data_IF_209736611286
#
_entry.id   IF_209736611286
#
_cell.length_a   1.000
_cell.length_b   1.000
_cell.length_c   1.000
_cell.angle_alpha   90.00
_cell.angle_beta   90.00
_cell.angle_gamma   90.00
#
_symmetry.space_group_name_H-M   'P 1'
#
loop_
_entity.id
_entity.type
_entity.pdbx_description
1 polymer ?
#
# COMPACT_ATOMS: atom_id res chain seq x y z
N UNK A 1 21.86 20.24 4.17
CA UNK A 1 21.30 19.48 5.32
C UNK A 1 21.38 19.05 6.92
N UNK A 2 20.38 19.52 7.20
CA UNK A 2 20.98 19.64 9.04
C UNK A 2 20.22 19.13 9.76
N UNK A 3 21.32 18.11 10.99
CA UNK A 3 21.25 16.62 11.10
C UNK A 3 21.62 16.96 13.04
N UNK A 4 21.05 15.78 13.68
CA UNK A 4 21.88 15.44 14.76
C UNK A 4 23.18 15.36 15.25
N UNK A 5 23.69 15.07 13.95
CA UNK A 5 25.01 14.51 13.81
C UNK A 5 25.92 15.78 12.50
N UNK A 6 25.37 16.83 12.64
CA UNK A 6 26.09 18.64 11.88
C UNK A 6 24.84 18.72 10.68
N UNK A 7 26.20 19.31 10.25
CA UNK A 7 25.34 20.19 8.76
C UNK A 7 26.15 19.60 7.79
N UNK A 8 25.66 19.06 6.86
CA UNK A 8 26.29 18.44 5.65
C UNK A 8 26.19 19.64 4.50
N UNK A 9 26.66 19.51 3.35
CA UNK A 9 26.57 20.23 2.19
C UNK A 9 27.05 19.63 0.93
N UNK A 10 26.39 19.14 0.17
CA UNK A 10 26.28 18.82 -1.06
C UNK A 10 26.03 19.39 -2.62
N UNK A 11 26.33 19.17 -3.71
CA UNK A 11 25.95 20.01 -4.78
C UNK A 11 24.28 18.82 -5.02
N UNK A 12 24.26 17.72 -4.83
CA UNK A 12 23.07 16.80 -4.94
C UNK A 12 22.55 16.19 -3.85
N UNK A 13 21.36 16.01 -3.69
CA UNK A 13 20.80 14.89 -2.31
C UNK A 13 19.58 13.89 -2.83
N UNK A 14 19.92 12.82 -2.76
CA UNK A 14 18.76 12.00 -3.32
C UNK A 14 18.13 11.40 -1.68
N UNK A 15 16.63 11.08 -1.87
CA UNK A 15 15.78 11.17 -1.01
C UNK A 15 15.58 9.79 -1.09
N UNK A 16 16.12 8.76 -0.50
CA UNK A 16 15.49 7.39 -0.71
C UNK A 16 14.75 6.93 1.08
N UNK A 17 13.82 7.96 1.07
CA UNK A 17 13.33 7.37 2.43
C UNK A 17 12.04 6.49 2.60
N UNK A 18 11.83 6.02 1.19
CA UNK A 18 10.77 4.82 0.50
C UNK A 18 9.11 6.05 1.06
N UNK A 19 8.16 5.32 1.56
CA UNK A 19 6.83 5.49 1.05
C UNK A 19 5.64 5.19 2.62
N UNK A 20 6.52 4.62 3.19
CA UNK A 20 6.02 3.64 4.28
C UNK A 20 6.30 4.02 5.66
N UNK A 21 6.47 5.57 5.67
CA UNK A 21 7.41 5.72 7.21
C UNK A 21 6.72 5.56 8.04
N UNK A 22 5.03 6.36 7.84
CA UNK A 22 3.81 6.53 9.00
C UNK A 22 2.67 5.89 8.72
N UNK A 23 2.05 5.22 9.31
CA UNK A 23 0.71 4.87 9.18
C UNK A 23 -0.35 6.27 9.14
N UNK A 24 -1.06 5.96 7.59
CA UNK A 24 -2.12 6.45 7.41
C UNK A 24 -3.80 6.42 8.09
N UNK A 25 -3.66 6.29 9.34
CA UNK A 25 -4.24 6.78 10.52
C UNK A 25 -5.55 7.34 10.40
N UNK A 26 -6.98 7.38 9.78
CA UNK A 26 -8.13 7.97 9.85
C UNK A 26 -8.31 9.08 10.94
N UNK A 27 -9.28 10.00 11.06
CA UNK A 27 -9.16 11.17 11.75
C UNK A 27 -10.32 10.43 12.44
N UNK A 28 -11.48 9.74 12.44
CA UNK A 28 -12.39 8.84 12.93
C UNK A 28 -11.62 8.03 13.98
N UNK A 29 -10.27 7.59 14.30
CA UNK A 29 -9.57 6.61 15.27
C UNK A 29 -10.13 7.65 16.48
N UNK A 30 -10.02 9.07 16.29
CA UNK A 30 -10.33 9.86 17.42
C UNK A 30 -11.58 9.61 18.02
N UNK A 31 -12.81 9.16 17.60
CA UNK A 31 -13.86 9.40 17.99
C UNK A 31 -14.28 6.99 18.27
N UNK A 32 -12.91 6.63 18.72
CA UNK A 32 -12.67 5.19 19.15
C UNK A 32 -13.70 5.32 20.42
N UNK A 33 -14.08 4.42 21.19
CA UNK A 33 -14.47 4.90 22.68
C UNK A 33 -13.44 4.63 23.58
N UNK A 34 -12.97 5.04 24.79
CA UNK A 34 -12.42 5.01 25.36
C UNK A 34 -12.49 2.98 26.17
N UNK A 35 -11.24 2.72 26.32
CA UNK A 35 -10.87 1.04 26.41
C UNK A 35 -10.83 0.32 25.51
N UNK A 36 -10.85 0.75 24.55
CA UNK A 36 -10.69 -0.11 23.24
C UNK A 36 -9.33 0.28 22.74
N UNK A 37 -8.18 -0.81 22.68
CA UNK A 37 -7.46 -0.65 22.07
C UNK A 37 -7.12 -0.36 21.05
N UNK A 38 -6.10 0.58 20.34
CA UNK A 38 -5.96 1.01 19.01
C UNK A 38 -4.68 1.18 18.26
N UNK A 39 -4.01 -0.11 17.52
CA UNK A 39 -2.79 -0.31 16.98
C UNK A 39 -3.33 0.22 15.27
N UNK A 40 -1.62 0.39 15.18
CA UNK A 40 -1.39 0.46 13.44
C UNK A 40 -0.37 -0.89 13.30
N UNK A 41 -0.22 -1.42 11.64
CA UNK A 41 0.42 -2.34 11.29
C UNK A 41 1.60 -2.63 12.08
N UNK A 42 2.22 -0.99 12.35
CA UNK A 42 3.26 -0.88 12.55
C UNK A 42 3.88 -1.01 14.24
N UNK A 43 2.79 -0.58 14.98
CA UNK A 43 2.91 -0.82 16.31
C UNK A 43 2.37 -2.50 17.06
N UNK A 44 1.67 -3.02 15.93
CA UNK A 44 1.51 -4.95 16.20
C UNK A 44 2.78 -5.43 16.41
N UNK A 45 3.10 -6.21 17.44
CA UNK A 45 3.69 -7.57 17.52
C UNK A 45 2.98 -8.69 17.56
N UNK A 46 1.96 -9.36 18.15
CA UNK A 46 1.30 -10.58 18.18
C UNK A 46 0.59 -10.32 18.58
N UNK A 47 -0.45 -11.16 18.66
CA UNK A 47 -1.64 -11.45 18.82
C UNK A 47 -1.85 -11.73 20.85
N UNK A 48 -0.78 -12.04 21.44
CA UNK A 48 -0.59 -12.10 22.91
C UNK A 48 -0.53 -10.84 23.46
N UNK A 49 0.08 -9.87 22.67
CA UNK A 49 -0.23 -8.61 23.42
C UNK A 49 -1.28 -7.81 22.76
N UNK A 50 -2.29 -8.33 22.56
CA UNK A 50 -3.82 -7.10 22.45
C UNK A 50 -4.81 -7.85 23.90
N UNK A 51 -5.39 -6.84 24.31
CA UNK A 51 -6.35 -6.97 24.96
C UNK A 51 -7.33 -7.93 24.56
N UNK A 52 -7.98 -8.83 25.78
CA UNK A 52 -8.81 -9.72 25.54
C UNK A 52 -10.20 -9.36 24.62
N UNK A 53 -10.89 -10.01 23.77
CA UNK A 53 -11.80 -9.58 23.43
C UNK A 53 -12.13 -9.65 21.64
N UNK A 54 -12.58 -9.51 20.87
CA UNK A 54 -12.47 -9.37 19.40
C UNK A 54 -11.88 -8.20 18.87
N UNK A 55 -11.50 -8.46 17.51
CA UNK A 55 -10.37 -7.26 16.70
C UNK A 55 -11.11 -7.04 16.10
N UNK A 56 -11.49 -5.21 15.46
CA UNK A 56 -11.91 -5.50 14.27
C UNK A 56 -10.61 -4.54 13.83
N UNK A 57 -10.18 -5.13 12.29
CA UNK A 57 -9.27 -4.88 11.35
C UNK A 57 -9.90 -3.99 10.56
N UNK A 58 -9.04 -2.91 10.51
CA UNK A 58 -9.64 -1.71 9.08
C UNK A 58 -9.11 -1.57 7.83
N UNK A 59 -9.27 -2.62 6.73
CA UNK A 59 -8.66 -2.32 5.77
C UNK A 59 -8.53 -3.64 5.11
N UNK A 60 -8.82 -3.69 3.88
CA UNK A 60 -8.05 -5.11 3.38
C UNK A 60 -7.11 -5.58 2.03
N UNK A 61 -5.97 -4.69 2.33
CA UNK A 61 -4.62 -5.09 1.52
C UNK A 61 -4.05 -5.76 2.09
N UNK A 62 -3.00 -6.21 1.77
CA UNK A 62 -1.58 -7.17 2.12
C UNK A 62 -1.97 -7.11 4.12
N UNK A 63 -1.53 -5.81 4.55
CA UNK A 63 -1.43 -5.91 5.76
C UNK A 63 -2.57 -6.21 6.62
N UNK A 64 -3.95 -6.07 6.48
CA UNK A 64 -5.15 -6.35 6.46
C UNK A 64 -5.64 -7.45 6.53
N UNK A 65 -5.38 -8.52 5.53
CA UNK A 65 -5.92 -9.83 4.90
C UNK A 65 -4.79 -10.61 6.19
N UNK A 66 -3.17 -10.25 6.41
CA UNK A 66 -2.41 -10.71 6.71
C UNK A 66 -2.76 -10.89 8.30
N UNK A 67 -2.84 -9.86 9.04
CA UNK A 67 -3.00 -9.94 9.93
C UNK A 67 -4.96 -10.34 10.86
N UNK A 68 -6.02 -10.36 9.79
CA UNK A 68 -6.92 -10.74 10.08
C UNK A 68 -6.65 -12.42 9.97
N UNK A 69 -6.07 -13.67 9.20
CA UNK A 69 -5.31 -14.88 8.97
C UNK A 69 -4.85 -14.73 10.72
N UNK A 70 -3.50 -14.12 11.00
CA UNK A 70 -2.90 -14.29 11.85
C UNK A 70 -3.75 -14.23 13.39
N UNK A 71 -4.37 -13.39 13.39
CA UNK A 71 -5.23 -13.24 14.75
C UNK A 71 -6.64 -14.19 14.92
N UNK A 72 -7.46 -14.91 13.62
CA UNK A 72 -7.88 -15.40 13.62
C UNK A 72 -7.64 -16.95 13.65
N UNK A 73 -6.27 -17.45 13.36
CA UNK A 73 -5.64 -18.52 13.71
C UNK A 73 -5.54 -18.50 15.30
N UNK A 74 -4.94 -17.47 15.96
CA UNK A 74 -5.04 -17.34 17.32
C UNK A 74 -5.77 -17.31 17.98
N UNK A 75 -6.94 -17.82 17.52
CA UNK A 75 -8.41 -17.84 18.08
C UNK A 75 -9.48 -16.47 18.78
N UNK A 76 -8.67 -15.80 18.01
CA UNK A 76 -9.43 -14.24 18.37
C UNK A 76 -10.34 -14.39 17.21
N UNK A 77 -11.98 -13.64 17.48
CA UNK A 77 -13.30 -13.15 16.89
C UNK A 77 -12.25 -12.46 16.18
N UNK A 78 -12.05 -12.18 14.34
CA UNK A 78 -12.47 -11.24 13.60
C UNK A 78 -13.15 -10.62 12.70
N UNK A 79 -13.08 -9.50 12.89
CA UNK A 79 -14.37 -8.51 11.89
C UNK A 79 -13.18 -7.94 10.87
N UNK A 80 -13.32 -7.75 9.63
CA UNK A 80 -12.23 -7.11 8.79
C UNK A 80 -13.23 -6.51 8.22
N UNK A 81 -12.88 -4.70 7.95
CA UNK A 81 -13.50 -4.00 7.67
C UNK A 81 -13.05 -3.99 6.23
N UNK A 82 -13.56 -3.91 4.62
CA UNK A 82 -12.95 -4.75 3.55
C UNK A 82 -13.30 -2.66 2.32
N UNK A 83 -12.22 -2.30 2.41
CA UNK A 83 -13.00 -1.11 1.23
C UNK A 83 -11.85 -1.49 -0.31
N UNK A 84 -11.76 -0.93 -0.72
CA UNK A 84 -11.15 -0.81 -2.15
C UNK A 84 -9.52 -1.61 -1.92
N UNK A 85 -9.89 -2.54 -2.65
CA UNK A 85 -8.85 -3.91 -2.17
C UNK A 85 -8.27 -3.96 -4.09
N UNK A 86 -6.91 -5.36 -4.18
CA UNK A 86 -6.32 -5.35 -5.20
C UNK A 86 -6.36 -6.99 -5.08
N UNK A 87 -7.50 -8.05 -5.18
CA UNK A 87 -7.76 -8.87 -5.10
C UNK A 87 -6.05 -9.78 -5.90
N UNK A 88 -5.61 -10.70 -5.67
CA UNK A 88 -4.33 -11.22 -6.07
C UNK A 88 -4.08 -12.30 -5.38
N UNK A 89 -3.64 -13.94 -6.20
CA UNK A 89 -3.64 -14.90 -5.84
C UNK A 89 -2.25 -14.89 -5.33
N UNK A 90 -1.68 -16.38 -4.55
CA UNK A 90 -0.28 -16.09 -4.25
C UNK A 90 0.43 -17.10 -5.41
N UNK A 91 -0.31 -17.61 -5.84
CA UNK A 91 0.49 -18.68 -7.16
C UNK A 91 -0.76 -18.33 -8.30
N UNK A 92 -0.47 -18.46 -9.32
CA UNK A 92 -1.08 -18.69 -11.09
C UNK A 92 0.08 -19.78 -11.44
N UNK A 93 -0.97 -20.76 -12.38
CA UNK A 93 -0.08 -21.86 -13.21
C UNK A 93 1.37 -22.25 -12.46
N UNK A 94 0.98 -22.54 -11.07
CA UNK A 94 2.52 -23.02 -10.78
C UNK A 94 3.35 -22.17 -10.23
N UNK A 95 3.64 -21.11 -10.50
CA UNK A 95 4.38 -19.78 -10.56
C UNK A 95 3.84 -19.23 -9.40
N UNK A 96 4.54 -18.33 -8.70
CA UNK A 96 4.09 -17.10 -7.61
C UNK A 96 3.59 -16.12 -9.01
N UNK A 97 2.76 -15.32 -8.35
CA UNK A 97 2.07 -14.38 -9.58
C UNK A 97 2.87 -13.38 -9.69
N UNK A 98 3.84 -12.83 -8.91
CA UNK A 98 5.12 -11.81 -9.61
C UNK A 98 6.10 -12.57 -10.31
N UNK A 99 6.53 -13.19 -10.91
CA UNK A 99 7.03 -14.14 -11.81
C UNK A 99 6.25 -13.79 -13.07
N UNK A 100 4.80 -14.04 -12.49
CA UNK A 100 3.97 -13.88 -13.74
C UNK A 100 4.01 -12.11 -14.33
N UNK A 101 4.09 -10.95 -13.14
CA UNK A 101 3.77 -9.92 -13.66
C UNK A 101 5.05 -9.29 -14.20
N UNK A 102 6.23 -10.14 -13.99
CA UNK A 102 7.60 -9.47 -13.99
C UNK A 102 8.14 -9.89 -15.30
N UNK A 103 7.74 -11.44 -15.48
CA UNK A 103 7.96 -12.12 -17.12
C UNK A 103 7.25 -11.21 -18.46
N UNK A 104 5.73 -10.56 -17.79
CA UNK A 104 4.88 -10.23 -18.70
C UNK A 104 5.31 -8.72 -19.02
N UNK A 105 6.32 -8.38 -18.06
CA UNK A 105 6.38 -6.74 -18.40
C UNK A 105 5.02 -5.97 -18.01
N UNK A 106 4.44 -6.73 -17.04
CA UNK A 106 3.93 -5.80 -16.40
C UNK A 106 3.95 -4.69 -14.95
N UNK A 107 5.27 -5.04 -14.34
CA UNK A 107 5.84 -4.31 -13.80
C UNK A 107 6.64 -3.53 -14.17
N UNK A 108 6.96 -3.43 -15.57
CA UNK A 108 7.85 -2.54 -16.32
C UNK A 108 7.16 -1.37 -16.67
N UNK A 109 6.18 -1.29 -16.95
CA UNK A 109 4.87 -0.43 -17.48
C UNK A 109 5.39 0.98 -16.37
N UNK A 110 5.21 1.73 -17.02
CA UNK A 110 5.90 3.31 -16.73
C UNK A 110 4.96 4.28 -17.00
N UNK A 111 5.15 5.21 -16.11
CA UNK A 111 4.32 5.97 -15.15
C UNK A 111 4.10 7.56 -16.21
N UNK A 112 4.79 7.02 -17.06
CA UNK A 112 4.91 8.25 -18.73
C UNK A 112 3.70 7.69 -19.60
N UNK A 113 3.24 6.17 -19.39
CA UNK A 113 2.38 5.27 -20.08
C UNK A 113 1.14 4.87 -19.66
N UNK A 114 0.83 5.73 -18.13
CA UNK A 114 -0.84 6.01 -17.98
C UNK A 114 -1.48 6.66 -18.34
N UNK A 115 -2.51 7.11 -18.54
CA UNK A 115 -3.43 8.49 -18.15
C UNK A 115 -3.91 8.88 -17.36
N UNK A 116 -3.95 8.04 -16.10
CA UNK A 116 -4.12 8.79 -14.94
C UNK A 116 -2.82 8.36 -13.82
N UNK A 117 -2.36 8.94 -13.55
CA UNK A 117 -0.61 8.75 -12.83
C UNK A 117 -1.14 9.13 -11.17
N UNK A 118 -1.96 9.78 -10.97
CA UNK A 118 -2.61 10.28 -9.93
C UNK A 118 -3.48 8.74 -8.75
N UNK A 119 -4.46 8.23 -9.89
CA UNK A 119 -5.07 7.04 -9.99
C UNK A 119 -3.75 6.48 -9.41
N UNK A 120 -2.94 5.77 -9.99
CA UNK A 120 -1.75 4.69 -9.94
C UNK A 120 -1.09 4.78 -9.02
N UNK A 121 -0.75 5.89 -8.78
CA UNK A 121 0.12 5.72 -7.54
C UNK A 121 -1.11 5.50 -6.20
N UNK A 122 -1.99 6.12 -5.93
CA UNK A 122 -3.11 5.22 -5.27
C UNK A 122 -3.98 4.52 -4.94
N UNK A 123 -3.24 2.66 -5.92
CA UNK A 123 -3.93 1.70 -6.06
C UNK A 123 -3.13 1.30 -4.60
N UNK A 124 -4.35 0.56 -4.02
CA UNK A 124 -3.74 -0.19 -3.01
C UNK A 124 -2.68 -1.18 -2.97
N UNK A 125 -2.09 -2.00 -2.09
CA UNK A 125 -1.17 -2.83 -2.24
C UNK A 125 -2.11 -4.52 -2.09
N UNK A 126 -1.17 -5.17 -3.29
CA UNK A 126 -1.97 -6.09 -4.06
C UNK A 126 -1.81 -7.15 -2.68
N UNK A 127 -3.25 -7.88 -2.35
CA UNK A 127 -3.56 -9.01 -1.08
C UNK A 127 -2.70 -10.53 -1.55
N UNK A 128 -0.92 -9.96 -1.82
CA UNK A 128 -0.14 -11.09 -1.68
C UNK A 128 0.57 -11.73 -0.46
N UNK A 129 -0.72 -12.40 0.04
CA UNK A 129 -0.30 -13.27 1.45
C UNK A 129 -0.81 -14.76 1.03
N UNK A 130 0.04 -15.25 2.78
CA UNK A 130 -0.10 -16.93 2.31
C UNK A 130 1.40 -17.01 2.13
N UNK A 131 1.54 -18.23 1.76
CA UNK A 131 3.12 -18.84 1.20
C UNK A 131 3.22 -19.99 -0.02
N UNK A 132 3.64 -20.58 -0.59
CA UNK A 132 3.45 -20.99 -1.75
C UNK A 132 2.70 -22.26 -1.67
N UNK A 133 1.60 -22.36 -2.50
CA UNK A 133 0.69 -23.43 -1.96
C UNK A 133 -0.55 -23.10 -1.21
N UNK A 134 -0.65 -21.88 -0.22
CA UNK A 134 -1.50 -21.27 0.44
C UNK A 134 -1.37 -19.57 -0.09
N UNK A 135 -2.89 -19.60 -0.97
CA UNK A 135 -3.13 -18.30 -0.94
C UNK A 135 -4.48 -17.63 0.01
N UNK A 136 -4.04 -16.77 0.76
CA UNK A 136 -5.48 -16.00 1.78
C UNK A 136 -5.69 -15.07 0.94
N UNK A 137 -6.85 -14.91 0.88
CA UNK A 137 -8.25 -13.88 0.74
C UNK A 137 -9.39 -13.93 0.89
N UNK A 138 -10.25 -13.13 1.01
CA UNK A 138 -11.39 -13.01 1.37
C UNK A 138 -12.20 -13.83 1.70
N UNK A 139 -12.24 -14.86 0.50
CA UNK A 139 -12.98 -16.22 0.48
C UNK A 139 -12.53 -17.38 1.29
N UNK A 140 -10.84 -17.47 1.61
CA UNK A 140 -10.44 -18.18 2.94
C UNK A 140 -10.86 -17.95 4.28
N UNK A 141 -10.65 -16.08 4.57
CA UNK A 141 -10.95 -15.89 5.60
C UNK A 141 -12.29 -16.01 6.27
N UNK A 142 -13.62 -15.53 5.46
CA UNK A 142 -15.06 -15.38 5.68
C UNK A 142 -14.80 -17.18 5.95
N UNK A 143 -14.56 -18.44 5.05
CA UNK A 143 -15.01 -19.67 5.17
C UNK A 143 -14.34 -20.26 6.31
N UNK A 144 -13.18 -19.60 7.28
CA UNK A 144 -12.32 -19.71 7.98
C UNK A 144 -13.65 -18.99 9.42
N UNK A 145 -14.21 -18.10 9.15
CA UNK A 145 -15.02 -17.28 10.26
C UNK A 145 -14.70 -16.12 10.54
N UNK A 146 -13.85 -15.38 10.13
CA UNK A 146 -13.68 -13.64 9.70
C UNK A 146 -14.85 -13.58 9.05
N UNK A 147 -15.34 -12.28 10.32
CA UNK A 147 -16.67 -11.52 9.63
C UNK A 147 -16.13 -10.72 8.72
N UNK A 148 -16.99 -10.51 7.73
CA UNK A 148 -17.02 -9.42 6.64
C UNK A 148 -17.52 -8.54 6.56
N UNK A 149 -16.93 -6.89 6.54
CA UNK A 149 -17.91 -5.79 6.91
C UNK A 149 -17.63 -5.20 5.41
N UNK A 150 -18.00 -3.76 5.55
CA UNK A 150 -18.09 -2.72 4.39
C UNK A 150 -16.74 -2.16 4.88
N UNK A 151 -16.09 -1.36 3.86
CA UNK A 151 -15.52 0.25 4.01
C UNK A 151 -16.10 0.90 5.58
N UNK A 152 -15.45 0.79 6.80
CA UNK A 152 -15.89 1.69 7.62
C UNK A 152 -16.17 2.88 7.49
N UNK A 153 -17.27 4.15 7.32
CA UNK A 153 -17.71 5.04 7.47
C UNK A 153 -17.49 5.79 8.13
N UNK A 154 -18.00 5.75 9.08
CA UNK A 154 -17.96 6.64 10.27
C UNK A 154 -18.33 5.86 11.55
N UNK A 155 -17.45 6.62 12.78
CA UNK A 155 -17.86 5.80 14.44
C UNK A 155 -18.96 7.17 14.79
N UNK A 156 -20.37 6.61 15.21
CA UNK A 156 -21.19 7.92 16.09
C UNK A 156 -21.38 7.30 17.43
N UNK A 157 -22.16 7.97 18.34
CA UNK A 157 -22.44 7.51 19.51
C UNK A 157 -21.88 5.92 19.95
N UNK A 158 -20.22 5.79 19.59
CA UNK A 158 -19.87 3.90 20.48
C UNK A 158 -20.49 3.41 18.93
N UNK A 159 -20.87 3.62 17.79
CA UNK A 159 -21.04 2.56 16.79
C UNK A 159 -20.43 2.66 16.10
N UNK A 160 -19.71 1.78 15.12
CA UNK A 160 -18.65 1.80 14.03
C UNK A 160 -19.73 1.47 12.53
N UNK A 161 -19.78 2.33 11.79
CA UNK A 161 -20.91 2.26 10.50
C UNK A 161 -20.32 1.43 9.50
N UNK A 162 -20.58 0.78 8.91
CA UNK A 162 -20.01 0.33 7.76
C UNK A 162 -20.71 0.68 6.43
N UNK A 163 -20.29 1.19 5.20
CA UNK A 163 -20.72 1.20 3.63
C UNK A 163 -21.58 -0.09 3.65
N UNK A 164 -22.46 -0.17 3.17
CA UNK A 164 -23.29 -1.48 2.30
C UNK A 164 -22.88 -1.78 1.00
N UNK A 165 -21.53 -0.77 0.12
CA UNK A 165 -20.68 -1.10 -0.99
C UNK A 165 -20.13 -2.76 -1.18
N UNK A 166 -20.16 -3.33 0.00
CA UNK A 166 -19.00 -4.71 0.22
C UNK A 166 -19.46 -5.29 -1.47
N UNK A 167 -20.47 -5.68 -1.72
CA UNK A 167 -20.70 -6.72 -2.86
C UNK A 167 -19.84 -5.83 -4.36
N UNK A 168 -20.24 -4.67 -4.32
CA UNK A 168 -19.88 -3.95 -5.45
C UNK A 168 -18.50 -3.94 -5.52
N UNK A 169 -17.36 -3.38 -4.30
CA UNK A 169 -16.17 -3.26 -4.28
C UNK A 169 -15.49 -4.54 -3.91
N UNK A 170 -16.34 -5.71 -4.04
CA UNK A 170 -15.89 -7.50 -4.27
C UNK A 170 -16.02 -7.56 -5.72
N UNK A 171 -16.72 -7.46 -6.29
CA UNK A 171 -17.09 -7.63 -7.62
C UNK A 171 -15.67 -6.58 -8.65
N UNK A 172 -15.49 -5.93 -8.31
CA UNK A 172 -14.80 -4.93 -8.83
C UNK A 172 -13.44 -5.49 -8.87
N UNK A 173 -13.24 -5.89 -7.31
CA UNK A 173 -11.66 -6.73 -7.24
C UNK A 173 -11.77 -7.71 -8.37
N UNK A 174 -12.51 -8.71 -8.52
CA UNK A 174 -12.76 -9.63 -9.12
C UNK A 174 -12.40 -9.64 -10.38
N UNK A 175 -13.21 -8.43 -11.38
CA UNK A 175 -13.27 -8.44 -12.14
C UNK A 175 -11.51 -7.82 -12.69
N UNK A 176 -11.20 -6.52 -11.90
CA UNK A 176 -9.94 -6.58 -11.96
C UNK A 176 -8.62 -7.96 -11.82
N UNK A 177 -9.10 -8.83 -11.15
CA UNK A 177 -8.41 -10.06 -10.90
C UNK A 177 -8.43 -10.67 -12.51
N UNK A 178 -9.42 -10.80 -13.08
CA UNK A 178 -9.91 -11.35 -14.10
C UNK A 178 -9.43 -11.00 -15.15
N UNK A 179 -8.65 -9.45 -15.49
CA UNK A 179 -8.58 -8.94 -16.70
C UNK A 179 -7.36 -9.11 -16.45
N UNK A 180 -6.52 -8.90 -15.14
CA UNK A 180 -5.27 -9.14 -15.32
C UNK A 180 -4.42 -10.71 -15.73
N UNK A 181 -5.62 -11.17 -15.14
CA UNK A 181 -4.73 -12.89 -15.78
C UNK A 181 -5.18 -13.43 -16.91
N UNK A 182 -6.48 -12.51 -17.69
CA UNK A 182 -6.67 -12.27 -19.01
C UNK A 182 -5.22 -11.65 -19.65
N UNK A 183 -4.78 -10.91 -19.38
CA UNK A 183 -3.24 -10.21 -19.68
C UNK A 183 -2.22 -10.90 -19.98
N UNK A 184 -2.07 -12.03 -18.92
CA UNK A 184 -1.09 -12.97 -18.47
C UNK A 184 -1.13 -13.84 -19.28
N UNK A 185 -2.43 -14.42 -19.64
CA UNK A 185 -2.82 -16.42 -20.32
C UNK A 185 -2.34 -15.72 -22.06
N UNK A 186 -2.77 -14.13 -22.58
CA UNK A 186 -2.49 -13.67 -23.76
C UNK A 186 -0.97 -13.71 -24.03
N UNK A 187 -0.52 -12.95 -22.92
CA UNK A 187 1.07 -13.20 -23.02
C UNK A 187 1.84 -14.73 -23.30
N UNK A 188 1.57 -15.57 -22.16
CA UNK A 188 1.77 -16.89 -21.62
C UNK A 188 1.56 -17.73 -23.33
N UNK A 189 0.72 -17.39 -24.43
CA UNK A 189 -0.10 -18.25 -25.05
C UNK A 189 -1.29 -19.79 -24.75
N UNK A 190 -1.73 -19.16 -23.41
CA UNK A 190 -2.48 -20.24 -23.01
C UNK A 190 -3.54 -19.77 -21.71
N UNK A 191 -4.88 -20.12 -21.69
CA UNK A 191 -5.67 -19.75 -20.71
C UNK A 191 -5.05 -20.70 -19.30
N UNK A 192 -4.83 -19.88 -18.08
CA UNK A 192 -4.49 -20.71 -16.64
C UNK A 192 -5.91 -21.23 -16.31
N UNK A 193 -5.99 -21.38 -14.66
CA UNK A 193 -7.10 -21.33 -13.61
C UNK A 193 -7.73 -19.91 -13.62
N UNK A 194 -9.03 -20.37 -12.97
CA UNK A 194 -9.54 -19.27 -13.00
C UNK A 194 -10.25 -19.34 -11.78
N UNK A 195 -10.27 -18.32 -11.02
CA UNK A 195 -10.38 -18.16 -9.05
C UNK A 195 -11.98 -17.80 -8.98
N UNK A 196 -12.98 -18.63 -8.65
CA UNK A 196 -14.24 -18.58 -7.86
C UNK A 196 -14.20 -16.72 -7.52
N UNK A 197 -15.65 -16.32 -8.05
CA UNK A 197 -16.31 -14.90 -7.09
C UNK A 197 -15.60 -15.23 -5.72
N UNK A 198 -15.68 -13.77 -5.16
CA UNK A 198 -15.41 -13.51 -4.10
C UNK A 198 -17.04 -13.45 -3.49
N UNK A 199 -16.96 -14.73 -2.33
CA UNK A 199 -18.53 -15.29 -1.91
C UNK A 199 -18.71 -14.17 -0.89
N UNK A 200 -19.75 -13.57 -0.64
CA UNK A 200 -20.52 -12.57 0.10
C UNK A 200 -21.70 -12.60 0.84
N UNK A 201 -21.36 -12.78 1.99
CA UNK A 201 -22.62 -13.31 3.37
C UNK A 201 -23.37 -12.08 3.96
N UNK A 202 -24.39 -12.15 4.29
CA UNK A 202 -24.92 -10.74 4.73
C UNK A 202 -24.55 -10.22 6.13
N UNK A 203 -23.88 -8.71 5.46
CA UNK A 203 -23.13 -7.89 6.43
C UNK A 203 -23.52 -6.91 7.33
N UNK A 204 -23.37 -6.75 8.37
CA UNK A 204 -23.79 -5.98 9.62
C UNK A 204 -23.81 -4.42 8.51
N UNK A 205 -24.11 -3.47 8.97
CA UNK A 205 -23.92 -2.18 8.69
C UNK A 205 -23.47 -1.47 10.10
N UNK A 206 -24.02 -1.60 10.89
CA UNK A 206 -23.31 -1.31 12.04
C UNK A 206 -22.61 -1.89 13.89
N UNK A 207 -22.08 -1.59 14.00
CA UNK A 207 -21.29 -2.81 15.13
C UNK A 207 -20.97 -2.09 16.14
N UNK A 208 -22.18 -2.03 17.29
CA UNK A 208 -21.62 -1.50 18.15
C UNK A 208 -19.93 -1.94 19.08
N UNK A 209 -19.36 -0.60 19.58
CA UNK A 209 -18.01 -0.37 20.10
C UNK A 209 -17.83 -0.80 21.62
N UNK A 210 -19.18 -0.47 22.13
CA UNK A 210 -19.47 -0.50 23.50
C UNK A 210 -19.99 -1.88 23.99
N UNK A 211 -20.54 -2.75 23.47
CA UNK A 211 -20.54 -3.82 23.51
C UNK A 211 -19.97 -4.95 24.39
N UNK A 212 -18.94 -4.43 23.98
CA UNK A 212 -17.23 -4.89 25.15
C UNK A 212 -17.50 -6.60 23.98
N UNK A 213 -17.77 -6.76 22.30
CA UNK A 213 -17.37 -7.61 21.74
C UNK A 213 -15.81 -7.00 21.14
N UNK A 214 -15.63 -6.04 21.12
CA UNK A 214 -14.01 -5.34 20.34
C UNK A 214 -13.56 -5.32 21.70
N UNK A 215 -12.33 -5.85 21.62
CA UNK A 215 -11.06 -5.39 22.71
C UNK A 215 -10.41 -4.30 21.60
N UNK A 216 -10.41 -4.12 20.59
CA UNK A 216 -8.83 -3.98 19.82
C UNK A 216 -9.33 -3.28 18.50
N UNK A 217 -9.03 -2.49 18.05
CA UNK A 217 -9.18 -1.76 16.47
C UNK A 217 -7.49 -1.87 15.65
N UNK A 218 -7.53 -2.17 14.72
CA UNK A 218 -6.28 -2.43 14.21
C UNK A 218 -6.49 -1.58 12.74
N UNK A 219 -5.52 -0.04 12.66
CA UNK A 219 -5.50 0.26 11.29
C UNK A 219 -4.83 -0.32 10.55
N UNK A 220 -5.27 -0.84 9.55
CA UNK A 220 -4.78 -1.38 8.40
C UNK A 220 -4.86 -0.69 7.13
N UNK A 221 -5.05 0.93 7.12
CA UNK A 221 -5.00 1.45 6.57
C UNK A 221 -4.22 2.50 5.33
N UNK A 222 -2.99 1.99 5.56
CA UNK A 222 -1.81 1.88 4.51
C UNK A 222 -0.63 2.97 5.46
N UNK A 223 0.06 3.16 4.60
CA UNK A 223 1.13 4.03 4.83
C UNK A 223 1.14 5.84 3.99
N UNK A 224 2.11 6.83 4.52
CA UNK A 224 2.30 7.62 3.85
C UNK A 224 3.49 7.78 4.21
N UNK A 225 4.34 8.78 2.97
CA UNK A 225 5.74 9.45 3.34
C UNK A 225 5.43 10.42 4.24
N UNK A 226 6.23 10.60 5.10
CA UNK A 226 7.10 11.74 5.83
C UNK A 226 7.92 12.48 5.56
N UNK A 227 7.44 13.62 5.09
CA UNK A 227 8.75 14.92 4.30
C UNK A 227 8.25 16.15 5.43
N UNK A 228 7.75 16.23 6.08
CA UNK A 228 7.40 17.47 6.70
C UNK A 228 8.83 17.90 7.76
N UNK A 229 9.85 16.85 7.50
CA UNK A 229 11.13 17.44 8.11
C UNK A 229 12.10 18.26 6.86
N UNK A 230 10.98 18.19 5.28
CA UNK A 230 12.08 18.54 4.23
C UNK A 230 11.39 20.36 4.07
N UNK A 231 12.53 21.65 4.37
CA UNK A 231 12.00 22.79 4.36
C UNK A 231 12.70 23.10 2.92
N UNK A 232 12.38 22.88 2.17
CA UNK A 232 12.62 23.43 0.56
C UNK A 232 10.53 22.93 0.01
N UNK A 233 10.49 24.28 -1.10
CA UNK A 233 9.21 24.32 -1.98
C UNK A 233 9.09 23.01 -2.97
N UNK A 234 9.27 21.67 -2.54
CA UNK A 234 8.73 20.85 -3.60
C UNK A 234 8.00 19.77 -3.24
N UNK A 235 7.18 20.56 -2.05
CA UNK A 235 5.95 19.62 -1.38
C UNK A 235 4.78 20.34 -1.94
N UNK A 236 3.51 19.34 -2.19
CA UNK A 236 2.26 20.48 -2.52
C UNK A 236 1.77 20.59 -1.10
N UNK A 237 0.28 20.71 -0.99
CA UNK A 237 -0.92 21.33 -0.57
C UNK A 237 -1.09 19.90 0.75
N UNK A 238 -0.51 18.60 0.01
CA UNK A 238 -0.78 17.72 1.22
C UNK A 238 0.44 17.31 1.38
N UNK A 239 1.37 17.65 1.87
CA UNK A 239 2.75 17.50 2.19
C UNK A 239 3.47 16.08 1.03
N UNK A 240 2.71 16.36 -0.14
CA UNK A 240 3.32 15.24 -0.96
C UNK A 240 4.58 15.91 -1.79
N UNK A 241 5.64 14.89 -2.14
CA UNK A 241 6.56 15.82 -3.01
C UNK A 241 6.20 15.45 -4.62
N UNK A 242 6.39 17.14 -5.26
CA UNK A 242 6.19 17.31 -6.51
C UNK A 242 7.29 16.91 -6.90
N UNK A 243 7.35 15.61 -8.38
CA UNK A 243 8.24 15.40 -9.21
C UNK A 243 7.95 15.45 -10.35
N UNK A 244 8.85 15.26 -11.55
CA UNK A 244 8.45 14.38 -12.66
C UNK A 244 9.94 13.18 -12.51
N UNK A 245 9.48 11.93 -12.59
CA UNK A 245 9.99 10.58 -12.43
C UNK A 245 11.50 10.61 -11.32
N UNK A 246 11.15 11.56 -10.33
CA UNK A 246 11.75 11.58 -9.30
C UNK A 246 13.18 12.65 -9.21
N UNK A 247 12.79 13.42 -10.57
CA UNK A 247 13.27 14.82 -10.57
C UNK A 247 12.78 15.86 -10.11
N UNK A 248 12.93 16.82 -8.99
CA UNK A 248 11.90 17.83 -8.47
C UNK A 248 12.40 18.89 -8.95
N UNK A 249 11.41 20.13 -8.63
CA UNK A 249 11.64 20.94 -9.53
C UNK A 249 13.16 22.00 -8.55
N UNK A 250 13.66 21.80 -7.66
CA UNK A 250 14.61 21.99 -6.80
C UNK A 250 15.75 21.30 -7.76
N UNK A 251 16.46 22.00 -8.56
CA UNK A 251 17.79 21.62 -9.13
C UNK A 251 18.92 21.20 -8.38
N UNK A 252 19.53 19.56 -8.36
CA UNK A 252 20.28 18.74 -7.42
C UNK A 252 19.39 18.13 -6.38
N UNK A 253 17.94 18.02 -6.40
CA UNK A 253 16.90 16.99 -5.41
C UNK A 253 16.37 16.23 -6.26
N UNK A 254 16.51 14.78 -5.60
CA UNK A 254 15.73 13.54 -6.40
C UNK A 254 15.50 13.22 -5.25
N UNK A 255 14.72 12.18 -5.79
CA UNK A 255 13.64 11.13 -4.95
C UNK A 255 14.04 9.58 -5.60
N UNK A 256 14.10 8.60 -4.59
CA UNK A 256 13.94 6.87 -4.85
C UNK A 256 13.01 6.40 -4.03
N UNK A 257 12.51 5.04 -4.81
CA UNK A 257 11.62 3.73 -3.64
C UNK A 257 10.52 4.98 -3.59
N UNK A 258 9.81 5.71 -4.36
CA UNK A 258 8.31 6.10 -4.06
C UNK A 258 7.34 5.34 -4.95
N UNK A 259 6.06 4.90 -4.84
CA UNK A 259 5.25 4.21 -5.71
C UNK A 259 5.25 4.70 -6.84
N UNK A 260 5.28 3.57 -7.77
CA UNK A 260 5.22 3.99 -9.11
C UNK A 260 5.78 5.58 -9.45
N UNK A 261 6.94 5.69 -9.56
CA UNK A 261 8.10 6.94 -9.47
C UNK A 261 8.08 6.76 -11.06
N UNK A 262 8.85 5.67 -11.69
CA UNK A 262 9.18 5.81 -12.92
C UNK A 262 8.31 4.15 -13.25
N UNK A 263 8.35 2.84 -12.89
CA UNK A 263 7.98 2.19 -13.04
C UNK A 263 6.82 1.64 -12.00
N UNK A 264 6.03 0.50 -12.72
CA UNK A 264 4.97 -0.33 -11.27
C UNK A 264 5.63 -0.82 -10.28
N UNK A 265 7.38 -1.46 -10.40
CA UNK A 265 8.00 -1.67 -9.55
C UNK A 265 8.64 -0.55 -8.84
N UNK A 266 8.76 0.34 -9.14
CA UNK A 266 9.52 1.42 -8.66
C UNK A 266 10.02 1.14 -6.81
N UNK A 267 9.01 0.40 -6.19
CA UNK A 267 8.68 0.73 -4.51
C UNK A 267 9.44 -0.92 -4.62
N UNK A 268 9.58 -1.74 -5.36
CA UNK A 268 10.30 -2.95 -5.35
C UNK A 268 11.71 -2.99 -5.22
N UNK A 269 12.51 -3.97 -4.39
CA UNK A 269 13.89 -4.18 -4.50
C UNK A 269 14.32 -4.47 -5.82
N UNK A 270 13.83 -4.99 -6.85
CA UNK A 270 13.81 -5.51 -8.32
C UNK A 270 14.34 -3.88 -8.92
N UNK A 271 12.81 -3.55 -8.97
CA UNK A 271 12.24 -2.17 -9.47
C UNK A 271 13.61 -1.32 -9.64
N UNK A 272 14.46 -1.20 -8.03
CA UNK A 272 14.81 0.19 -7.74
C UNK A 272 16.45 0.52 -8.75
N UNK A 273 17.24 -0.83 -9.39
CA UNK A 273 18.21 -0.66 -9.57
C UNK A 273 18.26 0.05 -11.15
N UNK A 274 16.91 0.21 -11.98
CA UNK A 274 16.97 0.33 -13.16
C UNK A 274 16.53 2.17 -12.92
N UNK A 275 15.39 2.38 -12.10
CA UNK A 275 15.16 3.51 -11.55
C UNK A 275 16.23 4.73 -10.99
N UNK A 276 17.05 3.97 -10.37
CA UNK A 276 18.65 4.45 -9.80
C UNK A 276 19.37 5.15 -11.05
N UNK A 277 19.68 3.83 -12.15
CA UNK A 277 20.21 3.94 -13.11
C UNK A 277 20.23 5.07 -14.41
N UNK A 278 18.61 5.27 -14.25
CA UNK A 278 18.11 6.45 -15.20
C UNK A 278 18.63 7.86 -14.45
N UNK A 279 18.01 7.60 -12.78
CA UNK A 279 17.89 8.63 -11.85
C UNK A 279 19.45 9.19 -11.72
N UNK A 280 20.70 8.79 -12.24
CA UNK A 280 22.08 9.05 -11.88
C UNK A 280 22.67 9.24 -13.23
N UNK A 281 22.21 8.78 -14.05
CA UNK A 281 22.45 10.15 -15.76
C UNK A 281 21.91 11.10 -15.43
N UNK A 282 20.50 11.67 -15.11
CA UNK A 282 20.40 13.12 -15.22
C UNK A 282 21.00 13.65 -14.30
N UNK A 283 21.56 13.07 -12.96
CA UNK A 283 21.94 13.39 -11.57
C UNK A 283 23.54 14.02 -12.27
N UNK A 284 24.36 12.51 -13.06
CA UNK A 284 25.92 13.08 -13.26
C UNK A 284 25.85 14.67 -14.47
N UNK A 285 24.76 14.45 -15.44
CA UNK A 285 24.36 16.06 -15.98
C UNK A 285 24.06 16.92 -16.15
N UNK A 286 23.36 16.81 -14.54
CA UNK A 286 23.44 18.03 -13.32
C UNK A 286 24.79 18.31 -12.91
N UNK A 287 25.35 17.83 -12.57
CA UNK A 287 26.79 17.66 -11.93
C UNK A 287 27.91 18.41 -13.33
N UNK A 288 27.82 17.89 -14.00
CA UNK A 288 28.89 18.28 -15.58
C UNK A 288 28.08 19.77 -15.78
N UNK A 289 27.28 20.07 -15.68
CA UNK A 289 26.50 21.71 -15.93
C UNK A 289 26.95 22.67 -15.26
N UNK A 290 27.08 22.02 -13.74
CA UNK A 290 28.08 23.19 -12.41
C UNK A 290 29.06 22.93 -13.06
N UNK A 291 30.06 22.03 -13.12
CA UNK A 291 31.12 22.31 -13.79
C UNK A 291 31.54 23.24 -14.51
N UNK A 292 31.20 22.76 -15.57
CA UNK A 292 31.05 23.95 -16.89
C UNK A 292 30.82 25.28 -16.81
N UNK A 293 30.19 25.99 -15.55
CA UNK A 293 29.38 27.11 -15.18
C UNK A 293 30.93 27.38 -14.46
N UNK A 294 31.12 26.69 -13.31
CA UNK A 294 32.42 27.16 -12.73
C UNK A 294 33.54 27.69 -13.54
N UNK A 295 34.03 26.53 -14.60
CA UNK A 295 35.08 27.00 -15.62
C UNK A 295 35.06 28.70 -16.42
N UNK A 296 33.74 28.62 -16.84
CA UNK A 296 33.22 29.61 -17.60
C UNK A 296 33.13 30.92 -17.05
N UNK A 297 33.03 31.05 -15.52
CA UNK A 297 33.05 32.37 -14.45
C UNK A 297 34.79 32.46 -13.88
N UNK A 298 35.46 31.65 -14.18
CA UNK A 298 37.16 32.05 -13.58
C UNK A 298 38.15 32.61 -15.29
N UNK A 299 37.66 32.66 -16.29
CA UNK A 299 38.30 33.40 -17.43
C UNK A 299 37.58 34.36 -17.55
#
# INVERSE_FOLDING_TARGET
MRTDQGTWRAPTVVLACGAATVPAVPTLARLVPAGISSVTPAGYRNPGELPLGGVLVIGASASGIQLADELHRSGRPVTLAVGEHVRMPRTYRGRDILWWLDASGLLDQRYDEVDDLARARNVPSMQLVGSPGRTVDLNVLSSAGVRLVGRLAGIQDGVAQFSGSLPNVCALADLKLGRLLNTIDAWAGAAGERFAPTIMRTAPLGLDLRSGEIGTIVWATGYRPDLSWLDIPVLDRRGRAVHDGGVTACPGLYLIGMPFLRRRKSSLIDGAAADAAELTRHLAGHLDALVGHRGRSAS
#
